data_IF_875887427085
#
_entry.id   IF_875887427085
#
_cell.length_a   1.000
_cell.length_b   1.000
_cell.length_c   1.000
_cell.angle_alpha   90.00
_cell.angle_beta   90.00
_cell.angle_gamma   90.00
#
_symmetry.space_group_name_H-M   'P 1'
#
loop_
_entity.id
_entity.type
_entity.pdbx_description
1 polymer ?
#
# COMPACT_ATOMS: atom_id res chain seq x y z
N UNK A 1 -2.74 0.92 14.85
CA UNK A 1 -3.39 0.64 13.41
C UNK A 1 -3.62 -0.30 12.70
N UNK A 2 -2.59 -1.34 12.75
CA UNK A 2 -3.07 -2.33 12.51
C UNK A 2 -3.88 -3.46 12.80
N UNK A 3 -3.74 -4.20 14.15
CA UNK A 3 -3.99 -4.44 14.98
C UNK A 3 -5.42 -4.38 15.71
N UNK A 4 -5.90 -2.55 15.41
CA UNK A 4 -7.05 -2.50 15.95
C UNK A 4 -7.85 -2.44 13.99
N UNK A 5 -7.39 -2.44 13.10
CA UNK A 5 -8.08 -2.18 11.60
C UNK A 5 -8.34 -3.82 11.26
N UNK A 6 -7.71 -4.82 12.33
CA UNK A 6 -8.02 -6.13 11.94
C UNK A 6 -9.15 -7.29 12.99
N UNK A 7 -9.00 -6.20 14.02
CA UNK A 7 -10.17 -6.82 15.00
C UNK A 7 -11.11 -6.31 14.71
N UNK A 8 -11.66 -5.07 14.13
CA UNK A 8 -13.11 -4.37 13.86
C UNK A 8 -13.71 -4.82 12.57
N UNK A 9 -11.94 -5.61 11.32
CA UNK A 9 -12.65 -5.77 9.59
C UNK A 9 -13.21 -7.27 10.55
N UNK A 10 -12.40 -8.01 11.55
CA UNK A 10 -12.93 -9.45 12.24
C UNK A 10 -14.09 -9.29 12.78
N UNK A 11 -14.83 -8.63 13.43
CA UNK A 11 -15.83 -8.09 13.66
C UNK A 11 -17.37 -8.10 13.12
N UNK A 12 -16.80 -7.15 11.85
CA UNK A 12 -17.54 -6.53 10.93
C UNK A 12 -18.19 -8.20 10.29
N UNK A 13 -17.31 -8.85 9.57
CA UNK A 13 -17.25 -10.08 8.96
C UNK A 13 -18.15 -10.97 9.23
N UNK A 14 -17.81 -11.04 11.44
CA UNK A 14 -18.13 -12.35 11.80
C UNK A 14 -19.76 -11.52 11.96
N UNK A 15 -20.15 -10.35 12.22
CA UNK A 15 -21.57 -9.67 12.41
C UNK A 15 -22.46 -10.06 10.96
N UNK A 16 -21.76 -9.96 10.11
CA UNK A 16 -22.58 -10.13 8.53
C UNK A 16 -21.90 -11.41 8.17
N UNK A 17 -22.19 -12.33 8.71
CA UNK A 17 -21.51 -13.68 8.74
C UNK A 17 -20.80 -14.27 6.97
N UNK A 18 -20.73 -12.51 6.84
CA UNK A 18 -20.01 -12.75 4.89
C UNK A 18 -18.65 -12.19 5.25
N UNK A 19 -17.32 -12.54 4.12
CA UNK A 19 -16.53 -11.57 4.04
C UNK A 19 -16.59 -10.38 2.93
N UNK A 20 -17.54 -10.66 1.93
CA UNK A 20 -17.95 -10.37 0.41
C UNK A 20 -17.97 -9.08 0.60
N UNK A 21 -18.05 -7.75 1.92
CA UNK A 21 -18.48 -6.61 1.98
C UNK A 21 -17.16 -6.09 1.84
N UNK A 22 -15.41 -6.48 2.31
CA UNK A 22 -14.35 -5.88 2.12
C UNK A 22 -13.93 -5.78 0.83
N UNK A 23 -14.98 -6.55 -0.34
CA UNK A 23 -14.79 -6.57 -1.91
C UNK A 23 -15.92 -5.76 -2.53
N UNK A 24 -16.92 -5.47 -2.32
CA UNK A 24 -17.95 -4.69 -2.34
C UNK A 24 -18.77 -3.90 -1.56
N UNK A 25 -18.67 -2.66 -1.14
CA UNK A 25 -19.27 -2.09 -0.31
C UNK A 25 -20.47 -1.64 -1.40
N UNK A 26 -22.06 -1.78 -0.29
CA UNK A 26 -22.91 -0.58 -1.33
C UNK A 26 -22.95 0.70 -1.60
N UNK A 27 -22.83 1.31 -2.73
CA UNK A 27 -23.55 2.79 -2.47
C UNK A 27 -24.13 3.27 -1.81
N UNK A 28 -24.00 4.50 -1.31
CA UNK A 28 -24.38 5.48 -0.08
C UNK A 28 -23.95 4.77 1.36
N UNK A 29 -22.73 3.78 1.38
CA UNK A 29 -22.05 3.86 2.72
C UNK A 29 -22.43 5.09 3.48
N UNK A 30 -22.25 5.07 4.69
CA UNK A 30 -21.88 5.77 5.55
C UNK A 30 -20.62 5.50 5.92
N UNK A 31 -19.59 6.37 5.81
CA UNK A 31 -18.39 6.54 6.27
C UNK A 31 -18.65 6.90 8.01
N UNK A 32 -18.84 6.02 8.65
CA UNK A 32 -19.06 6.12 9.87
C UNK A 32 -18.39 4.85 10.70
N UNK A 33 -18.17 5.06 12.05
CA UNK A 33 -18.21 3.95 12.75
C UNK A 33 -16.48 3.63 12.81
N UNK A 34 -16.35 2.45 13.51
CA UNK A 34 -14.84 1.95 14.26
C UNK A 34 -13.95 2.07 12.58
N UNK A 35 -14.34 1.08 11.54
CA UNK A 35 -13.84 0.95 10.37
C UNK A 35 -13.44 2.20 9.53
N UNK A 36 -13.95 2.89 10.13
CA UNK A 36 -13.75 4.46 9.04
C UNK A 36 -12.61 5.34 9.66
N UNK A 37 -12.74 4.71 11.07
CA UNK A 37 -11.99 5.90 12.33
C UNK A 37 -10.55 5.05 11.64
N UNK A 38 -10.75 3.85 11.53
CA UNK A 38 -9.13 3.42 11.14
C UNK A 38 -8.85 4.13 9.71
N UNK A 39 -9.57 3.64 9.35
CA UNK A 39 -9.37 4.19 7.26
C UNK A 39 -8.91 5.57 7.65
N UNK A 40 -9.54 6.84 8.18
CA UNK A 40 -8.59 7.92 8.38
C UNK A 40 -7.78 8.25 9.34
N UNK A 41 -7.29 7.25 10.68
CA UNK A 41 -5.86 7.14 10.43
C UNK A 41 -4.95 6.71 9.84
N UNK A 42 -5.07 5.80 9.20
CA UNK A 42 -5.00 5.33 7.45
C UNK A 42 -4.01 6.37 6.81
N UNK A 43 -5.41 7.24 6.54
CA UNK A 43 -5.00 8.70 5.68
C UNK A 43 -3.62 9.69 6.35
N UNK A 44 -3.83 9.86 7.79
CA UNK A 44 -3.16 10.95 8.94
C UNK A 44 -1.45 10.10 8.60
N UNK A 45 -1.82 8.89 8.60
CA UNK A 45 -0.40 8.37 8.80
C UNK A 45 0.18 8.40 7.64
N UNK A 46 -0.29 8.65 6.32
CA UNK A 46 0.54 9.15 4.95
C UNK A 46 1.05 10.28 5.39
N UNK A 47 0.88 11.73 5.87
CA UNK A 47 1.78 12.54 6.41
C UNK A 47 2.80 12.53 7.31
N UNK A 48 2.60 11.65 8.42
CA UNK A 48 3.70 10.87 9.29
C UNK A 48 5.15 10.05 8.20
N UNK A 49 4.38 9.95 7.67
CA UNK A 49 5.60 9.03 6.10
C UNK A 49 6.27 10.05 5.70
N UNK A 50 5.74 11.24 5.43
CA UNK A 50 6.99 12.45 5.27
C UNK A 50 7.74 12.52 6.07
N UNK A 51 7.44 11.99 7.33
CA UNK A 51 9.34 12.27 8.43
C UNK A 51 10.49 11.53 7.98
N UNK A 52 10.17 10.18 7.33
CA UNK A 52 10.92 9.29 6.68
C UNK A 52 11.57 10.56 5.26
N UNK A 53 11.10 10.97 4.77
CA UNK A 53 11.32 11.83 3.77
C UNK A 53 12.30 12.76 4.50
N UNK A 54 12.27 13.49 4.95
CA UNK A 54 12.45 14.75 6.15
C UNK A 54 13.85 14.04 6.51
N UNK A 55 13.97 12.80 7.31
CA UNK A 55 15.17 12.22 7.77
C UNK A 55 16.53 12.17 6.60
N UNK A 56 15.96 11.59 5.30
CA UNK A 56 16.76 11.26 4.27
C UNK A 56 17.17 12.77 3.68
N UNK A 57 16.40 13.57 3.70
CA UNK A 57 16.81 14.77 3.61
C UNK A 57 17.88 15.69 4.34
N UNK A 58 17.77 15.64 5.77
CA UNK A 58 18.86 16.30 6.73
C UNK A 58 20.01 15.27 6.76
N UNK A 59 19.46 14.09 6.39
CA UNK A 59 21.40 13.01 6.43
C UNK A 59 21.55 12.95 4.90
N UNK A 60 21.56 14.23 4.11
CA UNK A 60 22.40 14.63 3.19
C UNK A 60 21.96 13.03 2.08
N UNK A 61 21.00 12.34 1.83
CA UNK A 61 20.62 10.82 1.51
C UNK A 61 19.94 11.23 0.27
N UNK A 62 20.24 11.24 -1.30
CA UNK A 62 19.50 11.05 -2.94
C UNK A 62 18.40 10.52 -2.30
N UNK A 63 17.31 11.53 -2.58
CA UNK A 63 15.48 10.83 -2.58
C UNK A 63 15.35 10.16 -4.09
N UNK A 64 15.15 9.19 -4.12
CA UNK A 64 14.48 8.20 -5.37
C UNK A 64 13.68 8.83 -6.00
N UNK A 65 13.39 8.83 -7.13
CA UNK A 65 12.25 9.27 -8.32
C UNK A 65 11.04 8.49 -7.29
N UNK A 66 10.73 7.13 -7.36
CA UNK A 66 9.94 6.33 -6.23
C UNK A 66 9.62 6.88 -5.32
N UNK A 67 10.68 6.95 -4.61
CA UNK A 67 10.15 7.69 -3.08
C UNK A 67 9.29 8.87 -3.46
N UNK A 68 10.14 10.01 -3.95
CA UNK A 68 9.15 11.11 -4.17
C UNK A 68 7.84 10.94 -4.70
N UNK A 69 7.88 9.66 -5.90
CA UNK A 69 6.30 9.86 -6.80
C UNK A 69 5.55 8.91 -5.77
N UNK A 70 6.01 8.15 -5.10
CA UNK A 70 5.08 7.34 -4.02
C UNK A 70 4.36 8.48 -3.06
N UNK A 71 5.32 9.07 -2.04
CA UNK A 71 5.08 9.79 -0.96
C UNK A 71 4.18 10.78 -1.74
N UNK A 72 4.35 11.44 -2.63
CA UNK A 72 3.52 12.41 -3.30
C UNK A 72 2.03 12.32 -3.74
N UNK A 73 2.04 11.10 -3.90
CA UNK A 73 0.63 10.46 -4.82
C UNK A 73 -0.51 9.58 -3.83
N UNK A 74 0.28 9.03 -2.56
CA UNK A 74 -0.32 8.26 -1.61
C UNK A 74 -1.35 9.00 -0.79
N UNK A 75 -1.05 10.12 -0.84
CA UNK A 75 -1.80 11.04 0.15
C UNK A 75 -3.11 12.12 -0.31
N UNK A 76 -3.24 12.07 -1.51
CA UNK A 76 -3.89 12.35 -2.52
C UNK A 76 -5.02 10.88 -2.53
N UNK A 77 -4.46 9.92 -3.04
CA UNK A 77 -5.09 8.50 -3.17
C UNK A 77 -6.35 8.12 -1.62
N UNK A 78 -5.37 8.04 -0.72
CA UNK A 78 -5.60 7.98 0.54
C UNK A 78 -7.35 8.94 0.67
N UNK A 79 -6.96 10.35 0.70
CA UNK A 79 -8.21 11.02 0.83
C UNK A 79 -9.49 10.86 -0.17
N UNK A 80 -8.85 10.24 -1.24
CA UNK A 80 -10.01 9.79 -2.50
C UNK A 80 -10.68 8.57 -2.09
N UNK A 81 -10.11 7.39 -1.47
CA UNK A 81 -10.51 6.21 -0.65
C UNK A 81 -11.41 6.60 0.16
N UNK A 82 -11.17 7.74 1.04
CA UNK A 82 -12.27 8.26 2.50
C UNK A 82 -13.35 8.60 1.74
N UNK A 83 -13.36 9.62 0.83
CA UNK A 83 -14.42 10.42 0.23
C UNK A 83 -15.11 9.38 -0.58
N UNK A 84 -14.68 8.70 -1.15
CA UNK A 84 -15.33 8.18 -2.29
C UNK A 84 -16.75 6.17 -1.86
N UNK A 85 -15.96 6.22 -0.16
CA UNK A 85 -16.21 4.98 0.25
C UNK A 85 -15.52 3.58 -0.23
N UNK A 86 -14.56 3.39 -0.84
CA UNK A 86 -14.06 2.69 -1.37
C UNK A 86 -13.98 1.23 -1.40
N UNK A 87 -14.35 0.51 -2.11
CA UNK A 87 -15.12 -0.61 -1.57
C UNK A 87 -13.60 -1.58 -0.75
N UNK A 88 -12.85 -1.99 -1.67
CA UNK A 88 -11.44 -2.66 -1.12
C UNK A 88 -10.53 -1.45 -0.16
N UNK A 89 -11.10 -0.45 0.10
CA UNK A 89 -10.09 0.03 1.17
C UNK A 89 -9.55 -0.55 2.51
N UNK A 90 -10.87 -1.41 3.14
CA UNK A 90 -10.25 -2.20 4.43
C UNK A 90 -9.15 -2.82 3.85
N UNK A 91 -9.28 -3.92 3.06
CA UNK A 91 -8.15 -4.69 2.87
C UNK A 91 -6.89 -4.61 1.64
N UNK A 92 -6.52 -3.17 1.62
CA UNK A 92 -5.60 -2.52 0.99
C UNK A 92 -5.19 -1.90 2.29
N UNK A 93 -5.91 -1.40 3.16
CA UNK A 93 -5.30 -0.94 4.81
C UNK A 93 -4.80 -1.71 5.43
N UNK A 94 -4.63 -2.91 5.74
CA UNK A 94 -4.69 -4.38 6.64
C UNK A 94 -3.51 -4.92 5.71
N UNK A 95 -3.16 -5.05 4.20
CA UNK A 95 -2.24 -5.33 3.65
C UNK A 95 -1.20 -4.11 3.89
N UNK A 96 -1.41 -3.05 3.41
CA UNK A 96 -0.34 -1.76 3.61
C UNK A 96 0.11 -1.82 4.90
N UNK A 97 -0.07 -1.68 6.02
CA UNK A 97 -0.10 -1.23 7.75
C UNK A 97 0.44 -2.75 7.96
N UNK A 98 -0.02 -4.15 7.21
CA UNK A 98 1.51 -5.32 7.62
C UNK A 98 2.10 -5.22 7.57
N UNK A 99 2.53 -4.74 6.23
CA UNK A 99 3.81 -5.06 5.41
C UNK A 99 4.57 -3.79 6.13
N UNK A 100 3.92 -2.49 6.57
CA UNK A 100 4.62 -1.17 6.59
C UNK A 100 5.25 -1.61 8.43
N UNK A 101 4.27 -2.62 9.04
CA UNK A 101 4.86 -2.82 10.48
C UNK A 101 5.99 -3.93 10.32
N UNK A 102 6.13 -4.46 9.72
CA UNK A 102 7.57 -5.33 9.26
C UNK A 102 8.58 -4.24 8.53
N UNK A 103 8.20 -3.18 7.63
CA UNK A 103 9.34 -2.75 7.55
C UNK A 103 9.97 -1.99 8.27
N UNK A 104 8.95 -0.73 9.27
CA UNK A 104 9.63 0.32 10.08
C UNK A 104 10.30 -0.80 11.60
N UNK A 105 9.92 -2.13 11.54
CA UNK A 105 10.59 -3.43 11.84
C UNK A 105 12.05 -2.93 11.68
N UNK A 106 12.00 -3.55 10.53
CA UNK A 106 13.65 -3.11 10.03
C UNK A 106 14.68 -2.20 9.67
N UNK A 107 13.78 -0.80 9.73
CA UNK A 107 14.18 0.54 9.61
C UNK A 107 14.63 0.55 11.48
N UNK A 108 13.99 0.05 12.22
CA UNK A 108 14.15 0.03 13.88
C UNK A 108 15.54 -0.78 13.85
N UNK A 109 16.11 -1.62 13.79
CA UNK A 109 16.96 -2.88 14.01
C UNK A 109 18.05 -2.03 13.38
N UNK A 110 17.86 -1.44 12.06
CA UNK A 110 19.18 -0.91 11.42
C UNK A 110 18.84 0.33 12.09
N UNK A 111 18.16 0.95 12.95
CA UNK A 111 18.71 2.54 14.20
C UNK A 111 19.47 2.02 14.47
N UNK A 112 19.60 0.53 15.72
CA UNK A 112 19.89 0.45 16.16
C UNK A 112 21.33 -0.65 15.96
N UNK A 113 21.88 -0.65 14.98
CA UNK A 113 22.78 -1.11 13.91
C UNK A 113 23.33 -2.89 14.03
N UNK A 114 22.19 -3.42 14.29
CA UNK A 114 21.44 -4.53 14.07
C UNK A 114 20.68 -4.67 12.18
N UNK A 115 22.20 -5.33 11.53
CA UNK A 115 21.33 -5.25 10.31
C UNK A 115 21.13 -6.61 10.00
N UNK A 116 19.62 -7.22 9.97
CA UNK A 116 18.96 -8.37 9.46
C UNK A 116 19.10 -8.43 8.05
N UNK A 117 19.39 -10.15 7.41
CA UNK A 117 19.72 -10.34 6.44
C UNK A 117 18.20 -10.38 5.79
N UNK A 118 17.40 -10.77 6.14
CA UNK A 118 16.03 -10.42 5.11
C UNK A 118 15.50 -9.10 4.81
N UNK A 119 16.51 -8.36 4.72
CA UNK A 119 16.25 -7.12 3.88
C UNK A 119 15.11 -7.32 2.57
N UNK A 120 16.03 -8.71 1.75
CA UNK A 120 15.26 -9.03 1.01
C UNK A 120 13.33 -9.07 0.66
N UNK A 121 13.00 -9.75 1.58
CA UNK A 121 12.13 -10.27 2.25
C UNK A 121 11.32 -8.98 2.54
N UNK A 122 11.23 -7.89 3.08
CA UNK A 122 10.97 -6.73 3.29
C UNK A 122 10.23 -6.09 1.50
N UNK A 123 11.20 -5.95 0.71
CA UNK A 123 11.11 -5.65 -0.74
C UNK A 123 10.54 -6.57 -1.69
N UNK A 124 10.49 -7.74 -1.02
CA UNK A 124 9.54 -8.82 -1.84
C UNK A 124 8.20 -8.56 -1.39
N UNK A 125 7.82 -8.62 0.19
CA UNK A 125 6.34 -8.16 0.90
C UNK A 125 6.07 -7.07 0.22
N UNK A 126 6.57 -6.37 -0.20
CA UNK A 126 6.04 -4.76 -0.75
C UNK A 126 5.60 -5.14 -2.58
N UNK A 127 6.30 -5.42 -3.19
CA UNK A 127 5.95 -6.27 -4.43
C UNK A 127 4.91 -7.15 -4.37
N UNK A 128 4.55 -8.12 -3.79
CA UNK A 128 3.59 -8.94 -3.59
C UNK A 128 2.25 -8.38 -3.35
N UNK A 129 2.09 -7.03 -2.19
CA UNK A 129 0.91 -6.02 -1.80
C UNK A 129 0.77 -5.51 -3.23
N UNK A 130 1.34 -5.18 -3.85
CA UNK A 130 1.52 -4.38 -5.37
C UNK A 130 0.94 -5.59 -6.47
N UNK A 131 1.13 -6.83 -6.79
CA UNK A 131 0.33 -7.71 -7.40
C UNK A 131 -0.58 -8.38 -6.72
N UNK A 132 -0.39 -8.70 -5.41
CA UNK A 132 -1.86 -8.93 -4.62
C UNK A 132 -3.42 -8.22 -4.87
N UNK A 133 -2.97 -6.86 -4.67
CA UNK A 133 -3.93 -6.18 -4.90
C UNK A 133 -4.63 -5.39 -6.24
N UNK A 134 -3.92 -6.05 -7.15
CA UNK A 134 -4.37 -5.82 -8.70
C UNK A 134 -4.92 -7.42 -8.83
N UNK A 135 -4.96 -8.93 -8.35
CA UNK A 135 -5.70 -10.35 -7.88
C UNK A 135 -6.90 -9.74 -7.32
N UNK A 136 -7.09 -8.87 -6.20
CA UNK A 136 -7.95 -8.82 -5.25
C UNK A 136 -8.86 -7.51 -6.16
N UNK A 137 -8.61 -7.07 -6.64
CA UNK A 137 -9.55 -5.95 -7.81
C UNK A 137 -10.31 -6.85 -9.00
N UNK A 138 -10.04 -8.14 -9.17
CA UNK A 138 -10.50 -8.87 -10.02
C UNK A 138 -11.72 -9.32 -9.26
N UNK A 139 -12.28 -9.20 -8.09
CA UNK A 139 -13.25 -9.75 -7.33
C UNK A 139 -13.86 -8.30 -6.95
N UNK A 140 -13.34 -7.37 -7.07
CA UNK A 140 -14.55 -6.17 -7.05
C UNK A 140 -15.09 -5.90 -8.15
N UNK A 141 -14.26 -6.10 -9.55
CA UNK A 141 -15.18 -6.00 -10.87
C UNK A 141 -16.06 -7.07 -10.80
N UNK A 142 -15.77 -8.32 -10.60
CA UNK A 142 -16.88 -9.49 -10.58
C UNK A 142 -17.98 -9.19 -10.36
N UNK A 143 -17.63 -8.53 -8.50
CA UNK A 143 -19.48 -8.17 -8.08
C UNK A 143 -20.15 -6.75 -8.23
N UNK A 144 -19.16 -5.79 -9.16
CA UNK A 144 -19.26 -4.46 -9.50
C UNK A 144 -20.15 -5.23 -10.93
N UNK A 145 -19.85 -5.56 -11.87
CA UNK A 145 -20.45 -6.63 -13.01
C UNK A 145 -22.11 -6.59 -12.49
N UNK A 146 -21.77 -7.85 -11.66
CA UNK A 146 -23.18 -8.71 -11.19
C UNK A 146 -23.98 -7.30 -10.19
N UNK A 147 -24.12 -6.69 -9.63
CA UNK A 147 -24.76 -5.64 -8.67
C UNK A 147 -24.81 -4.42 -9.20
N UNK A 148 -24.16 -3.58 -10.02
CA UNK A 148 -23.97 -2.62 -10.43
C UNK A 148 -23.62 -1.66 -9.59
N UNK A 149 -23.80 -1.71 -8.05
CA UNK A 149 -23.89 -0.91 -7.06
C UNK A 149 -22.60 -0.63 -5.89
N UNK A 150 -21.52 -1.40 -6.23
CA UNK A 150 -20.32 -1.25 -5.49
C UNK A 150 -19.76 0.43 -4.84
N UNK A 151 -19.43 0.93 -4.25
CA UNK A 151 -19.19 2.15 -3.92
C UNK A 151 -17.62 2.21 -3.92
N UNK A 152 -17.14 3.48 -4.94
CA UNK A 152 -15.79 4.26 -4.92
C UNK A 152 -14.64 4.01 -6.40
N UNK A 153 -16.11 3.68 -7.58
CA UNK A 153 -15.79 3.32 -9.06
C UNK A 153 -14.57 4.14 -9.32
N UNK A 154 -14.57 5.28 -8.99
CA UNK A 154 -13.46 6.50 -9.59
C UNK A 154 -12.26 6.26 -9.01
N UNK A 155 -12.41 6.28 -7.65
CA UNK A 155 -11.22 5.93 -6.63
C UNK A 155 -10.56 4.98 -6.75
N UNK A 156 -11.81 3.52 -7.62
CA UNK A 156 -11.09 2.67 -7.82
C UNK A 156 -10.21 2.47 -9.21
N UNK A 157 -10.69 3.00 -10.25
CA UNK A 157 -10.22 3.35 -11.43
C UNK A 157 -8.90 4.29 -11.37
N UNK A 158 -8.86 5.20 -10.51
CA UNK A 158 -7.77 5.92 -9.85
C UNK A 158 -6.37 4.86 -9.20
N UNK A 159 -6.88 4.43 -8.72
CA UNK A 159 -5.87 3.21 -7.77
C UNK A 159 -5.42 2.20 -8.43
N UNK A 160 -6.03 2.04 -9.55
CA UNK A 160 -5.85 0.94 -10.64
C UNK A 160 -4.59 1.68 -11.26
N UNK A 161 -4.95 2.71 -11.97
CA UNK A 161 -3.83 4.07 -12.68
C UNK A 161 -2.46 4.22 -12.04
N UNK A 162 -3.04 4.23 -10.67
CA UNK A 162 -1.61 4.61 -9.73
C UNK A 162 -0.86 3.50 -9.63
N UNK A 163 -1.60 2.39 -9.66
CA UNK A 163 -0.69 0.89 -8.90
C UNK A 163 -0.30 0.78 -10.40
N UNK A 164 -0.86 0.61 -11.23
CA UNK A 164 0.13 0.07 -12.59
C UNK A 164 1.33 0.94 -12.66
N UNK A 165 1.46 2.25 -13.00
CA UNK A 165 2.35 3.63 -13.11
C UNK A 165 3.87 3.30 -11.91
N UNK A 166 3.17 2.51 -10.40
CA UNK A 166 4.05 2.69 -9.54
C UNK A 166 5.22 1.05 -9.82
N UNK A 167 4.25 0.30 -9.97
CA UNK A 167 4.62 -1.24 -10.47
C UNK A 167 5.74 -0.65 -12.02
N UNK A 168 4.81 -0.16 -12.88
CA UNK A 168 6.23 0.12 -14.49
C UNK A 168 7.30 0.87 -13.46
N UNK A 169 7.24 1.71 -12.50
CA UNK A 169 8.93 2.73 -11.69
C UNK A 169 9.39 1.33 -10.85
N UNK A 170 8.72 0.82 -10.37
CA UNK A 170 9.06 -0.53 -9.69
C UNK A 170 10.02 -1.66 -10.65
N UNK A 171 9.35 -1.88 -11.83
CA UNK A 171 10.12 -2.61 -12.67
C UNK A 171 11.46 -1.87 -13.15
N UNK A 172 11.13 -0.49 -13.81
CA UNK A 172 12.19 0.01 -14.65
C UNK A 172 13.51 0.03 -13.17
N UNK A 173 13.39 0.55 -11.83
CA UNK A 173 14.29 0.24 -10.43
C UNK A 173 14.52 -0.83 -10.84
N UNK A 174 14.09 -1.92 -10.74
CA UNK A 174 14.67 -3.24 -10.36
C UNK A 174 15.29 -3.50 -11.46
N UNK A 175 15.31 -3.26 -13.13
CA UNK A 175 15.71 -3.26 -14.27
C UNK A 175 17.04 -2.41 -14.75
N UNK A 176 17.23 -1.53 -13.94
CA UNK A 176 18.30 -0.50 -13.69
C UNK A 176 19.27 -1.11 -12.90
N UNK A 177 18.96 -1.23 -11.79
CA UNK A 177 19.95 -1.75 -10.50
C UNK A 177 20.47 -2.91 -11.28
N UNK A 178 20.04 -4.16 -11.98
CA UNK A 178 20.24 -5.46 -12.66
C UNK A 178 21.48 -4.75 -12.97
N UNK A 179 21.10 -3.83 -14.46
CA UNK A 179 21.95 -3.52 -15.01
C UNK A 179 23.25 -3.36 -14.90
N UNK A 180 22.93 -2.60 -13.88
CA UNK A 180 24.47 -1.79 -13.53
C UNK A 180 24.96 -2.96 -12.58
N UNK A 181 24.08 -4.12 -11.86
CA UNK A 181 25.45 -4.32 -11.17
C UNK A 181 25.81 -5.54 -12.17
N UNK A 182 25.49 -5.71 -13.79
CA UNK A 182 25.84 -6.87 -14.55
C UNK A 182 27.17 -6.25 -15.05
N UNK A 183 27.11 -4.53 -15.58
CA UNK A 183 28.30 -3.76 -15.74
C UNK A 183 29.20 -3.82 -15.08
N UNK A 184 28.97 -3.78 -14.02
CA UNK A 184 29.37 -3.61 -12.64
C UNK A 184 30.57 -5.25 -12.81
N UNK A 185 29.63 -5.85 -12.49
CA UNK A 185 30.65 -7.36 -12.82
C UNK A 185 31.51 -7.94 -13.79
N UNK A 186 31.20 -7.40 -14.95
CA UNK A 186 31.90 -7.24 -16.42
C UNK A 186 33.15 -6.82 -16.55
N UNK A 187 32.95 -5.01 -16.05
CA UNK A 187 34.30 -4.39 -15.50
C UNK A 187 35.09 -4.70 -14.76
N UNK A 188 34.89 -5.89 -13.68
CA UNK A 188 35.59 -6.21 -12.63
C UNK A 188 36.08 -7.68 -13.00
N UNK A 189 35.75 -8.24 -13.85
CA UNK A 189 36.16 -9.36 -15.01
C UNK A 189 37.06 -9.36 -16.02
N UNK A 190 37.61 -7.93 -16.67
CA UNK A 190 38.63 -7.48 -17.27
C UNK A 190 39.64 -7.07 -16.91
#
# INVERSE_FOLDING_TARGET
>A
MFAGAAYHSYQETAKRHSAEWMFCLPQGTLMQGPLYFWSYMYYLSKYYEFIDTILLVLKAKPLSVLHVFHHSVVVPMAFLWLEAAQSLQQIALLINTGIHVVMYYYYFLCSIDIRPSWKKLVTNGQIVQFVASFAISTRFWYLHWLTGRCSGLHAMLFNASFNLLLLALFINFHRSSYRASSRARKAKAQ
#
